data_IF_453418448583
#
_entry.id   IF_453418448583
#
_cell.length_a   1.000
_cell.length_b   1.000
_cell.length_c   1.000
_cell.angle_alpha   90.00
_cell.angle_beta   90.00
_cell.angle_gamma   90.00
#
_symmetry.space_group_name_H-M   'P 1'
#
loop_
_entity.id
_entity.type
_entity.pdbx_description
1 polymer ?
#
# COMPACT_ATOMS: atom_id res chain seq x y z
N UNK A 1 62.28 -20.26 -54.82
CA UNK A 1 62.63 -19.37 -53.66
C UNK A 1 61.60 -19.70 -52.75
N UNK A 2 62.38 -20.41 -51.08
CA UNK A 2 62.14 -20.84 -50.35
C UNK A 2 60.19 -20.47 -49.47
N UNK A 3 59.78 -20.87 -49.26
CA UNK A 3 58.87 -21.38 -48.11
C UNK A 3 58.68 -19.95 -46.73
N UNK A 4 57.05 -20.14 -47.01
CA UNK A 4 56.65 -20.58 -44.89
C UNK A 4 55.47 -20.82 -45.11
N UNK A 5 54.56 -21.98 -44.60
CA UNK A 5 54.19 -22.25 -43.87
C UNK A 5 53.17 -21.50 -42.73
N UNK A 6 51.90 -21.38 -42.41
CA UNK A 6 51.27 -20.96 -41.57
C UNK A 6 49.78 -21.39 -40.94
N UNK A 7 49.46 -22.83 -40.70
CA UNK A 7 48.50 -23.27 -40.84
C UNK A 7 47.60 -22.24 -38.95
N UNK A 8 46.40 -22.15 -38.88
CA UNK A 8 46.20 -21.83 -37.50
C UNK A 8 44.20 -21.67 -38.17
N UNK A 9 43.93 -22.70 -38.09
CA UNK A 9 42.24 -22.77 -38.07
C UNK A 9 41.86 -22.89 -36.58
N UNK A 10 40.71 -21.74 -35.92
CA UNK A 10 40.62 -21.99 -34.51
C UNK A 10 39.33 -21.22 -34.39
N UNK A 11 37.97 -21.98 -34.45
CA UNK A 11 37.10 -21.69 -34.03
C UNK A 11 37.05 -20.36 -33.32
N UNK A 12 35.94 -19.29 -33.76
CA UNK A 12 35.12 -17.97 -33.45
C UNK A 12 34.07 -18.77 -31.97
N UNK A 13 34.89 -18.60 -31.02
CA UNK A 13 34.44 -19.42 -29.57
C UNK A 13 32.87 -18.20 -29.27
N UNK A 14 31.90 -18.81 -29.33
CA UNK A 14 30.62 -18.98 -29.52
C UNK A 14 30.61 -18.77 -27.63
N UNK A 15 30.24 -17.69 -27.53
CA UNK A 15 30.24 -17.51 -26.05
C UNK A 15 28.93 -18.26 -25.29
N UNK A 16 29.05 -19.45 -24.45
CA UNK A 16 27.97 -20.05 -23.77
C UNK A 16 27.38 -19.27 -23.93
N UNK A 17 26.15 -19.79 -23.91
CA UNK A 17 25.17 -18.99 -23.55
C UNK A 17 25.02 -19.22 -21.86
N UNK A 18 24.66 -17.64 -21.58
CA UNK A 18 24.38 -17.51 -20.57
C UNK A 18 23.52 -18.31 -19.83
N UNK A 19 23.78 -19.07 -18.89
CA UNK A 19 23.24 -19.39 -17.52
C UNK A 19 22.26 -18.83 -17.46
N UNK A 20 20.54 -18.56 -17.78
CA UNK A 20 19.67 -17.81 -17.19
C UNK A 20 19.86 -18.31 -15.46
N UNK A 21 20.81 -17.52 -14.85
CA UNK A 21 20.43 -17.21 -13.69
C UNK A 21 19.03 -16.67 -12.94
N UNK A 22 18.52 -17.44 -12.23
CA UNK A 22 16.85 -16.84 -11.69
C UNK A 22 16.66 -15.24 -11.75
N UNK A 23 18.08 -14.16 -11.44
CA UNK A 23 18.04 -13.22 -11.57
C UNK A 23 19.36 -12.28 -12.67
N UNK A 24 18.64 -12.17 -13.74
CA UNK A 24 19.83 -11.88 -14.71
C UNK A 24 19.80 -10.33 -14.79
N UNK A 25 20.52 -9.40 -14.45
CA UNK A 25 20.24 -7.95 -14.44
C UNK A 25 19.38 -7.83 -15.96
N UNK A 26 18.02 -6.90 -15.62
CA UNK A 26 17.45 -6.94 -16.86
C UNK A 26 16.94 -5.58 -16.72
N UNK A 27 17.12 -4.84 -17.62
CA UNK A 27 16.73 -2.88 -17.71
C UNK A 27 15.27 -3.04 -18.15
N UNK A 28 14.57 -2.39 -17.49
CA UNK A 28 12.35 -2.69 -17.36
C UNK A 28 12.33 -0.91 -17.65
N UNK A 29 13.17 -0.42 -17.75
CA UNK A 29 12.57 1.34 -18.39
C UNK A 29 11.92 1.42 -19.33
N UNK A 30 10.64 2.06 -19.17
CA UNK A 30 10.31 2.26 -20.45
C UNK A 30 8.54 1.50 -20.28
N UNK A 31 8.95 0.09 -19.58
CA UNK A 31 8.00 -1.01 -19.59
C UNK A 31 6.72 -0.78 -18.21
N UNK A 32 5.14 -1.16 -19.12
CA UNK A 32 4.49 -1.07 -18.66
C UNK A 32 4.41 -2.00 -17.68
N UNK A 33 4.41 -2.27 -16.63
CA UNK A 33 4.22 -3.63 -15.26
C UNK A 33 3.11 -3.57 -14.84
N UNK A 34 2.74 -4.84 -14.35
CA UNK A 34 1.19 -5.26 -14.50
C UNK A 34 1.13 -6.32 -13.17
N UNK A 35 -0.21 -6.56 -12.52
CA UNK A 35 -0.17 -7.86 -11.99
C UNK A 35 -0.43 -9.22 -12.84
N UNK A 36 -0.46 -8.93 -14.06
CA UNK A 36 -1.06 -10.10 -15.11
C UNK A 36 0.78 -9.78 -15.91
N UNK A 37 0.94 -9.54 -16.38
CA UNK A 37 2.50 -9.63 -16.79
C UNK A 37 3.77 -9.79 -15.79
N UNK A 38 3.82 -9.44 -14.39
CA UNK A 38 4.75 -9.14 -13.31
C UNK A 38 4.22 -9.56 -11.82
N UNK A 39 3.88 -11.17 -11.94
CA UNK A 39 3.54 -11.76 -10.53
C UNK A 39 4.41 -12.64 -9.86
N UNK A 40 4.61 -12.73 -8.83
CA UNK A 40 5.20 -13.57 -7.90
C UNK A 40 4.83 -15.27 -8.15
N UNK A 41 5.66 -16.10 -8.88
CA UNK A 41 5.49 -17.47 -9.07
C UNK A 41 5.06 -18.18 -7.58
N UNK A 42 5.25 -17.55 -6.83
CA UNK A 42 5.60 -18.39 -5.10
C UNK A 42 4.34 -18.43 -4.57
N UNK A 43 4.00 -16.76 -4.56
CA UNK A 43 3.06 -16.07 -4.18
C UNK A 43 1.68 -15.90 -5.09
N UNK A 44 0.60 -16.18 -5.57
CA UNK A 44 -0.12 -15.51 -6.52
C UNK A 44 -0.92 -14.23 -6.22
N UNK A 45 -1.13 -14.44 -5.14
CA UNK A 45 -2.02 -13.22 -4.28
C UNK A 45 -1.43 -11.74 -4.09
N UNK A 46 0.10 -11.97 -3.89
CA UNK A 46 1.25 -10.70 -4.14
C UNK A 46 0.77 -9.96 -5.40
N UNK A 47 0.60 -8.62 -4.36
CA UNK A 47 -0.17 -7.65 -5.75
C UNK A 47 1.17 -6.32 -5.93
N UNK A 48 0.93 -6.08 -7.10
CA UNK A 48 2.30 -4.78 -7.59
C UNK A 48 1.44 -3.66 -7.36
N UNK A 49 2.37 -2.91 -5.84
CA UNK A 49 1.49 -1.72 -5.45
C UNK A 49 2.91 -0.56 -5.05
N UNK A 50 2.59 0.36 -5.24
CA UNK A 50 3.72 1.78 -5.34
C UNK A 50 2.90 2.32 -4.21
N UNK A 51 3.49 2.37 -2.95
CA UNK A 51 3.37 3.38 -1.97
C UNK A 51 2.79 5.03 -2.02
N UNK A 52 3.98 5.80 -3.06
CA UNK A 52 4.04 7.07 -3.65
C UNK A 52 4.83 7.23 -4.43
N UNK A 53 4.10 8.48 -5.41
CA UNK A 53 4.12 8.88 -6.74
C UNK A 53 5.88 8.84 -6.64
N UNK A 54 6.53 8.29 -7.95
CA UNK A 54 8.31 8.38 -7.89
C UNK A 54 8.86 7.04 -6.92
N UNK A 55 8.12 6.55 -6.54
CA UNK A 55 8.72 5.00 -5.86
C UNK A 55 8.35 3.85 -6.73
N UNK A 56 9.53 2.91 -6.56
CA UNK A 56 9.07 1.54 -7.17
C UNK A 56 7.72 0.67 -6.86
N UNK A 57 7.82 0.27 -7.95
CA UNK A 57 6.26 -0.68 -7.22
C UNK A 57 7.03 -2.05 -6.81
N UNK A 58 6.51 -2.46 -6.01
CA UNK A 58 6.87 -3.97 -5.11
C UNK A 58 5.29 -5.16 -5.22
N UNK A 59 6.05 -6.10 -5.43
CA UNK A 59 5.00 -7.34 -4.83
C UNK A 59 5.00 -7.30 -3.32
N UNK A 60 3.54 -7.17 -3.19
CA UNK A 60 2.91 -7.15 -1.32
C UNK A 60 1.60 -7.18 -1.35
N UNK A 61 1.31 -7.79 -0.08
CA UNK A 61 0.08 -7.72 0.27
C UNK A 61 0.16 -6.29 1.07
N UNK A 62 -1.50 -5.94 1.57
CA UNK A 62 -1.59 -4.60 2.30
C UNK A 62 -1.79 -4.79 3.85
N UNK A 63 -1.17 -4.82 4.77
CA UNK A 63 -1.67 -4.76 6.21
C UNK A 63 -2.06 -3.65 6.74
N UNK A 64 -3.69 -3.90 7.52
CA UNK A 64 -4.01 -3.01 8.28
C UNK A 64 -4.23 -3.07 9.58
N UNK A 65 -4.19 -2.04 10.25
CA UNK A 65 -4.01 -2.34 11.63
C UNK A 65 -4.97 -1.14 12.34
N UNK A 66 -5.99 -1.46 13.03
CA UNK A 66 -6.84 -0.39 13.72
C UNK A 66 -6.17 -0.78 14.98
N UNK A 67 -6.20 0.86 15.77
CA UNK A 67 -6.04 0.92 17.23
C UNK A 67 -6.80 1.51 18.06
N UNK A 68 -6.98 1.18 19.54
CA UNK A 68 -7.41 1.73 20.48
C UNK A 68 -6.37 3.03 20.96
N UNK A 69 -7.27 4.61 20.38
CA UNK A 69 -6.65 5.85 20.62
C UNK A 69 -6.02 6.12 22.10
N UNK A 70 -7.13 5.60 23.22
CA UNK A 70 -6.83 6.01 24.76
C UNK A 70 -5.09 5.92 24.93
N UNK A 71 -5.31 4.45 24.88
CA UNK A 71 -3.98 3.76 25.23
C UNK A 71 -2.91 3.27 24.56
N UNK A 72 -3.24 3.05 22.95
CA UNK A 72 -2.96 2.64 22.17
C UNK A 72 -1.98 1.63 21.29
N UNK A 73 -3.48 0.55 22.26
CA UNK A 73 -3.39 -1.20 22.06
C UNK A 73 -4.19 -1.06 20.62
N UNK A 74 -3.13 -2.16 19.69
CA UNK A 74 -3.72 -2.86 18.27
C UNK A 74 -4.62 -3.55 18.43
N UNK A 75 -6.02 -3.47 18.17
CA UNK A 75 -7.21 -3.91 18.55
C UNK A 75 -7.53 -5.14 17.67
N UNK A 76 -7.18 -4.84 16.11
CA UNK A 76 -7.60 -5.45 15.08
C UNK A 76 -5.94 -5.38 13.78
N UNK A 77 -6.10 -6.36 13.62
CA UNK A 77 -5.13 -6.40 12.46
C UNK A 77 -5.64 -7.64 10.55
N UNK A 78 -5.54 -6.90 9.86
CA UNK A 78 -5.95 -7.78 8.53
C UNK A 78 -4.91 -7.78 7.45
N UNK A 79 -4.76 -8.64 6.71
CA UNK A 79 -3.94 -8.62 5.50
C UNK A 79 -4.78 -8.57 4.83
N UNK A 80 -4.68 -7.89 3.00
CA UNK A 80 -5.30 -8.06 2.26
C UNK A 80 -4.65 -7.70 1.34
N UNK A 81 -5.31 -8.49 -0.74
CA UNK A 81 -4.49 -7.98 -1.58
C UNK A 81 -4.29 -6.56 -1.71
N UNK A 82 -2.88 -5.98 -1.98
CA UNK A 82 -2.73 -4.36 -2.60
C UNK A 82 -3.51 -4.02 -3.82
N UNK A 83 -4.69 -3.02 -3.27
CA UNK A 83 -5.30 -2.36 -4.42
C UNK A 83 -5.68 -0.73 -4.03
N UNK A 84 -5.90 -0.28 -4.98
CA UNK A 84 -6.17 1.55 -4.44
C UNK A 84 -7.31 1.83 -3.44
N UNK A 85 -8.36 0.73 -3.62
CA UNK A 85 -9.26 0.80 -2.11
C UNK A 85 -9.10 0.06 -1.04
N UNK A 86 -8.16 -1.06 -0.79
CA UNK A 86 -8.02 -2.00 0.10
C UNK A 86 -7.62 -0.77 1.32
N UNK A 87 -7.33 -0.02 1.81
CA UNK A 87 -6.86 0.79 3.01
C UNK A 87 -8.81 1.05 3.37
N UNK A 88 -9.51 1.73 2.73
CA UNK A 88 -10.55 2.01 3.00
C UNK A 88 -11.52 1.04 3.65
N UNK A 89 -11.69 0.10 2.78
CA UNK A 89 -12.20 -1.17 2.47
C UNK A 89 -12.34 -2.29 3.79
N UNK A 90 -10.54 -2.42 4.10
CA UNK A 90 -10.53 -2.79 5.39
C UNK A 90 -10.85 -2.56 6.17
N UNK A 91 -10.89 -1.41 6.69
CA UNK A 91 -11.15 0.01 7.92
C UNK A 91 -12.74 -0.06 7.69
N UNK A 92 -13.62 -0.29 7.02
CA UNK A 92 -14.74 -0.80 7.20
C UNK A 92 -14.69 -2.25 7.56
N UNK A 93 -14.54 -3.20 7.00
CA UNK A 93 -14.71 -4.48 7.87
C UNK A 93 -14.43 -4.69 9.38
N UNK A 94 -13.24 -4.08 9.06
CA UNK A 94 -12.94 -4.40 10.77
C UNK A 94 -13.36 -3.45 11.61
N UNK A 95 -14.31 -2.41 11.42
CA UNK A 95 -15.11 -1.63 12.07
C UNK A 95 -16.04 -2.32 12.38
N UNK A 96 -16.83 -2.76 11.42
CA UNK A 96 -18.07 -3.81 11.23
C UNK A 96 -17.66 -4.96 12.26
N UNK A 97 -16.39 -5.63 12.78
CA UNK A 97 -16.12 -6.72 13.81
C UNK A 97 -15.85 -5.98 14.72
N UNK A 98 -16.12 -4.48 15.36
CA UNK A 98 -16.43 -4.26 16.41
C UNK A 98 -17.30 -4.21 17.16
N UNK A 99 -17.54 -4.91 18.73
CA UNK A 99 -18.16 -5.30 19.46
C UNK A 99 -18.42 -3.99 20.49
N UNK A 100 -19.22 -3.50 20.88
CA UNK A 100 -19.10 -2.54 21.64
C UNK A 100 -20.71 -1.61 21.70
N UNK A 101 -21.57 -1.42 23.28
CA UNK A 101 -22.27 -0.31 23.05
C UNK A 101 -21.97 0.80 23.40
N UNK A 102 -21.03 1.43 22.85
CA UNK A 102 -20.41 2.79 23.05
C UNK A 102 -20.38 3.02 21.68
N UNK A 103 -20.36 4.98 21.20
CA UNK A 103 -20.14 5.47 19.97
C UNK A 103 -18.77 5.12 19.60
N UNK A 104 -18.61 4.70 18.48
CA UNK A 104 -17.01 4.61 17.86
C UNK A 104 -16.73 5.97 17.06
N UNK A 105 -15.62 6.05 17.24
CA UNK A 105 -14.91 7.58 16.48
C UNK A 105 -14.15 6.72 15.60
N UNK A 106 -13.75 7.13 14.21
CA UNK A 106 -12.82 6.40 13.71
C UNK A 106 -11.43 7.64 12.93
N UNK A 107 -10.44 7.94 13.70
CA UNK A 107 -9.54 8.33 13.60
C UNK A 107 -8.61 7.97 12.02
N UNK A 108 -8.36 8.97 10.62
CA UNK A 108 -7.76 8.60 9.82
C UNK A 108 -6.79 9.76 9.21
N UNK A 109 -5.81 9.00 8.15
CA UNK A 109 -5.18 10.33 7.94
C UNK A 109 -6.21 11.18 6.33
N UNK A 110 -5.36 11.89 5.93
CA UNK A 110 -6.31 12.55 4.81
C UNK A 110 -7.01 11.78 3.70
N UNK A 111 -6.05 10.65 3.16
CA UNK A 111 -6.02 9.89 2.09
C UNK A 111 -7.59 9.32 2.17
N UNK A 112 -8.15 9.14 3.22
CA UNK A 112 -9.55 8.80 3.83
C UNK A 112 -10.53 9.89 3.81
N UNK A 113 -10.26 10.92 3.05
CA UNK A 113 -11.24 11.83 3.10
C UNK A 113 -11.47 12.28 1.66
N UNK A 114 -12.51 10.91 1.57
CA UNK A 114 -13.34 10.77 0.50
C UNK A 114 -15.08 10.65 0.50
N UNK A 115 -16.21 10.49 0.12
CA UNK A 115 -17.45 11.17 0.20
C UNK A 115 -18.20 9.79 -0.01
N UNK A 116 -17.03 8.97 -0.45
CA UNK A 116 -18.00 7.21 -0.35
C UNK A 116 -17.92 6.92 0.93
N UNK A 117 -15.95 7.18 1.35
CA UNK A 117 -16.05 6.48 2.56
C UNK A 117 -16.56 7.08 3.82
N UNK A 118 -16.51 8.69 4.07
CA UNK A 118 -17.03 9.53 5.12
C UNK A 118 -18.67 9.35 4.76
N UNK A 119 -19.24 8.77 3.83
CA UNK A 119 -20.76 8.32 3.99
C UNK A 119 -21.03 7.30 4.75
N UNK A 120 -20.05 5.93 4.18
CA UNK A 120 -19.69 4.48 4.52
C UNK A 120 -20.31 4.40 6.29
N UNK A 121 -19.08 4.70 6.52
CA UNK A 121 -18.77 5.84 8.07
C UNK A 121 -20.27 6.31 8.88
N UNK A 122 -20.65 6.78 8.19
CA UNK A 122 -21.61 7.73 9.20
C UNK A 122 -23.21 6.88 8.71
N UNK A 123 -23.49 5.93 7.55
CA UNK A 123 -24.57 4.69 7.49
C UNK A 123 -24.08 3.81 8.97
N UNK A 124 -22.80 3.26 8.95
CA UNK A 124 -22.41 2.00 9.95
C UNK A 124 -22.31 3.50 11.71
N UNK A 125 -22.74 4.38 11.66
CA UNK A 125 -22.56 4.87 12.75
C UNK A 125 -21.74 5.17 13.45
N UNK A 126 -20.51 5.46 13.17
CA UNK A 126 -19.28 5.94 12.95
C UNK A 126 -18.76 7.53 13.03
N UNK A 127 -18.25 7.77 13.91
CA UNK A 127 -18.19 9.36 13.60
C UNK A 127 -16.85 9.53 13.27
N UNK A 128 -16.83 10.20 11.83
CA UNK A 128 -15.10 9.72 11.37
C UNK A 128 -14.55 11.04 11.36
N UNK A 129 -13.16 11.16 12.35
CA UNK A 129 -12.19 11.78 12.95
C UNK A 129 -11.30 11.37 12.07
N UNK A 130 -11.40 12.28 10.68
CA UNK A 130 -10.42 11.76 9.69
C UNK A 130 -10.07 13.16 9.32
N UNK A 131 -8.73 13.19 9.00
CA UNK A 131 -8.04 14.77 8.55
C UNK A 131 -8.29 15.06 7.10
N UNK A 132 -8.96 16.23 7.41
CA UNK A 132 -9.68 17.03 6.40
C UNK A 132 -8.21 17.35 5.64
N UNK A 133 -8.65 17.10 3.81
CA UNK A 133 -8.31 17.14 2.69
C UNK A 133 -9.12 18.07 1.60
N UNK A 134 -7.81 19.34 2.24
CA UNK A 134 -8.65 20.75 1.36
C UNK A 134 -7.52 21.33 0.23
N UNK A 135 -6.67 20.13 -0.30
CA UNK A 135 -5.91 20.65 -1.09
C UNK A 135 -6.68 20.42 -2.19
N UNK A 136 -6.82 21.61 -2.99
CA UNK A 136 -7.63 22.04 -4.47
C UNK A 136 -9.12 21.47 -4.45
N UNK A 137 -9.36 20.74 -3.36
CA UNK A 137 -11.02 20.55 -3.07
C UNK A 137 -11.80 20.47 -1.93
N UNK A 138 -12.72 20.08 -1.65
CA UNK A 138 -13.39 20.27 -0.67
C UNK A 138 -13.49 19.24 0.23
N UNK A 139 -13.10 19.32 1.24
CA UNK A 139 -12.96 17.99 2.45
C UNK A 139 -14.40 17.73 2.56
N UNK A 140 -15.20 16.48 2.79
CA UNK A 140 -16.51 15.46 2.95
C UNK A 140 -16.40 15.75 4.64
N UNK A 141 -15.30 16.22 5.31
CA UNK A 141 -15.24 15.99 7.01
C UNK A 141 -15.84 17.70 6.80
N UNK A 142 -16.72 18.10 7.33
CA UNK A 142 -17.57 19.05 7.65
C UNK A 142 -17.65 19.58 9.28
N UNK A 143 -18.19 20.19 9.66
CA UNK A 143 -18.59 21.05 10.74
C UNK A 143 -19.03 20.50 12.55
N UNK A 144 -20.02 19.15 11.59
CA UNK A 144 -20.24 18.60 12.28
C UNK A 144 -19.07 17.50 13.80
N UNK A 145 -17.85 17.61 12.86
CA UNK A 145 -17.22 16.63 13.21
C UNK A 145 -15.89 17.42 13.94
N UNK A 146 -15.95 18.45 13.12
CA UNK A 146 -14.31 19.23 13.60
C UNK A 146 -14.60 20.45 14.75
N UNK A 147 -16.14 20.67 14.86
CA UNK A 147 -16.15 21.88 15.98
C UNK A 147 -16.35 20.80 17.37
N UNK A 148 -16.06 19.36 17.50
CA UNK A 148 -15.72 18.67 19.18
C UNK A 148 -14.14 18.96 19.20
N UNK A 149 -13.91 19.28 20.66
CA UNK A 149 -12.54 19.15 21.23
C UNK A 149 -11.78 17.73 20.98
N UNK A 150 -12.88 16.78 20.60
CA UNK A 150 -12.21 14.91 20.59
C UNK A 150 -11.90 15.27 19.24
N UNK A 151 -12.26 15.30 18.17
CA UNK A 151 -11.82 15.73 16.66
C UNK A 151 -10.19 15.87 17.07
N UNK A 152 -10.13 16.82 17.32
CA UNK A 152 -8.50 17.95 17.59
C UNK A 152 -7.40 16.75 18.55
N UNK A 153 -8.19 15.71 19.77
CA UNK A 153 -7.32 15.07 20.92
C UNK A 153 -7.44 13.93 19.77
N UNK A 154 -8.28 12.81 18.90
CA UNK A 154 -7.77 12.13 17.89
C UNK A 154 -7.19 12.68 16.88
N UNK A 155 -6.93 13.40 16.21
CA UNK A 155 -5.39 13.61 14.94
C UNK A 155 -4.94 13.73 15.56
N UNK A 156 -4.37 14.45 17.07
CA UNK A 156 -3.18 14.54 17.29
C UNK A 156 -2.21 12.82 17.89
N UNK A 157 -3.37 11.94 18.82
CA UNK A 157 -3.22 10.15 19.00
C UNK A 157 -3.16 9.93 17.96
N UNK A 158 -3.37 9.74 16.71
CA UNK A 158 -3.81 9.00 15.91
C UNK A 158 -2.52 8.27 15.19
N UNK A 159 -1.55 9.45 15.53
CA UNK A 159 -0.48 9.68 14.58
C UNK A 159 0.37 8.48 15.27
N UNK A 160 0.08 7.59 16.69
CA UNK A 160 0.56 6.50 17.22
C UNK A 160 0.58 5.15 16.60
N UNK A 161 -0.38 5.00 15.80
CA UNK A 161 -0.52 3.97 14.77
C UNK A 161 0.48 3.31 13.93
N UNK A 162 1.24 4.59 13.66
CA UNK A 162 2.77 4.49 12.74
C UNK A 162 3.95 3.54 13.98
N UNK A 163 3.88 4.21 14.90
CA UNK A 163 4.68 3.42 15.86
C UNK A 163 4.18 1.72 15.63
N UNK A 164 2.94 1.25 15.55
CA UNK A 164 2.99 0.04 15.46
C UNK A 164 4.02 -0.84 14.15
N UNK A 165 4.46 0.14 13.32
CA UNK A 165 4.44 -0.55 12.08
C UNK A 165 6.73 -0.35 11.83
N UNK A 166 7.04 -0.01 13.17
CA UNK A 166 8.19 0.20 13.01
C UNK A 166 9.15 1.71 13.41
#
# INVERSE_FOLDING_TARGET
MVAADGSGSGAEAKQPPKATARNSERDFHGEKRSNATHASTTDPDARLYKKARGQAAKLCHMGHVTMENRNGLVVDATLTHASGTAEREAALDMLGRMEGRHRITLAADKAYDTADFVAALRDIKVTPHVAQNTTNRRSAIDGRTTHHSGYAVSQRIRKRIEEVFG
#
